data_IF_775325219046
#
_entry.id   IF_775325219046
#
_cell.length_a   1.000
_cell.length_b   1.000
_cell.length_c   1.000
_cell.angle_alpha   90.00
_cell.angle_beta   90.00
_cell.angle_gamma   90.00
#
_symmetry.space_group_name_H-M   'P 1'
#
loop_
_entity.id
_entity.type
_entity.pdbx_description
1 polymer ?
#
# COMPACT_ATOMS: atom_id res chain seq x y z
N UNK A 1 17.42 -0.21 -10.02
CA UNK A 1 17.27 0.43 -11.47
C UNK A 1 16.15 -0.35 -12.18
N UNK A 2 15.89 -1.67 -11.80
CA UNK A 2 14.66 -2.39 -12.32
C UNK A 2 14.77 -2.36 -13.97
N UNK A 3 16.59 -3.00 -14.29
CA UNK A 3 16.56 -3.04 -15.88
C UNK A 3 15.99 -4.04 -16.57
N UNK A 4 15.95 -3.81 -18.21
CA UNK A 4 15.72 -5.15 -18.78
C UNK A 4 16.03 -5.98 -18.81
N UNK A 5 17.65 -6.02 -18.80
CA UNK A 5 18.36 -7.59 -18.43
C UNK A 5 19.57 -6.99 -17.32
N UNK A 6 20.40 -7.83 -16.75
CA UNK A 6 21.53 -8.35 -16.01
C UNK A 6 22.29 -7.08 -16.75
N UNK A 7 22.59 -6.24 -16.23
CA UNK A 7 23.58 -5.36 -16.68
C UNK A 7 24.82 -4.88 -15.87
N UNK A 8 26.24 -5.69 -15.81
CA UNK A 8 27.60 -5.70 -15.72
C UNK A 8 28.07 -4.31 -15.54
N UNK A 9 28.81 -3.82 -14.41
CA UNK A 9 29.59 -2.88 -14.32
C UNK A 9 30.37 -1.53 -15.91
N UNK A 10 30.69 -2.77 -16.98
CA UNK A 10 31.05 -2.13 -18.12
C UNK A 10 29.59 -1.48 -19.14
N UNK A 11 28.34 -1.55 -18.81
CA UNK A 11 27.31 -1.38 -19.48
C UNK A 11 25.90 -0.70 -18.76
N UNK A 12 26.56 -0.56 -17.41
CA UNK A 12 26.09 0.47 -16.63
C UNK A 12 25.73 2.18 -16.78
N UNK A 13 27.12 2.35 -17.38
CA UNK A 13 27.06 4.16 -17.84
C UNK A 13 25.85 4.12 -18.92
N UNK A 14 25.46 3.40 -20.09
CA UNK A 14 24.46 3.59 -21.23
C UNK A 14 23.25 3.45 -20.65
N UNK A 15 23.19 3.25 -19.55
CA UNK A 15 21.57 3.30 -18.60
C UNK A 15 21.49 4.89 -17.61
N UNK A 16 22.44 5.28 -17.61
CA UNK A 16 22.97 6.76 -16.87
C UNK A 16 23.75 7.64 -16.94
N UNK A 17 23.12 9.21 -16.35
CA UNK A 17 24.10 10.38 -16.67
C UNK A 17 25.25 9.99 -15.56
N UNK A 18 26.80 10.99 -16.11
CA UNK A 18 27.80 10.92 -15.00
C UNK A 18 27.39 12.51 -13.92
N UNK A 19 27.52 12.44 -13.04
CA UNK A 19 27.42 13.46 -12.13
C UNK A 19 28.05 13.37 -11.43
N UNK A 20 28.61 14.67 -10.78
CA UNK A 20 29.88 15.11 -9.61
C UNK A 20 28.89 14.06 -8.39
N UNK A 21 30.74 13.91 -7.70
CA UNK A 21 30.02 13.37 -6.21
C UNK A 21 29.29 14.13 -5.16
N UNK A 22 29.64 15.30 -5.35
CA UNK A 22 28.50 16.04 -4.25
C UNK A 22 27.36 16.47 -4.62
N UNK A 23 26.54 15.81 -5.64
CA UNK A 23 25.49 15.56 -6.49
C UNK A 23 24.25 14.09 -6.06
N UNK A 24 25.27 13.11 -5.25
CA UNK A 24 24.59 12.01 -4.94
C UNK A 24 23.60 12.18 -4.54
N UNK A 25 22.74 11.51 -4.66
CA UNK A 25 21.33 11.14 -4.46
C UNK A 25 21.29 9.54 -4.15
N UNK A 26 20.31 9.60 -3.28
CA UNK A 26 19.88 7.80 -3.00
C UNK A 26 19.62 7.13 -4.20
N UNK A 27 20.03 6.39 -4.43
CA UNK A 27 19.76 5.02 -5.64
C UNK A 27 20.84 5.45 -6.79
N UNK A 28 21.70 6.65 -6.87
CA UNK A 28 22.48 6.53 -7.64
C UNK A 28 23.74 5.88 -7.46
N UNK A 29 24.74 5.45 -8.05
CA UNK A 29 25.77 4.34 -7.77
C UNK A 29 26.97 5.21 -8.21
N UNK A 30 28.07 4.85 -7.69
CA UNK A 30 29.22 4.66 -7.54
C UNK A 30 29.88 3.60 -7.94
N UNK A 31 30.65 3.69 -9.59
CA UNK A 31 30.67 2.62 -10.37
C UNK A 31 32.15 2.93 -10.79
N UNK A 32 32.96 1.92 -10.68
CA UNK A 32 33.94 1.84 -10.90
C UNK A 32 34.32 0.50 -11.53
N UNK A 33 34.36 0.30 -13.40
CA UNK A 33 34.87 -0.58 -13.87
C UNK A 33 36.33 -0.70 -14.92
N UNK A 34 37.09 -2.03 -14.83
CA UNK A 34 37.94 -2.16 -14.82
C UNK A 34 38.09 -3.05 -16.37
N UNK A 35 38.17 -2.76 -17.50
CA UNK A 35 38.04 -3.35 -18.89
C UNK A 35 39.22 -4.87 -18.89
N UNK A 36 40.06 -4.47 -18.01
CA UNK A 36 40.75 -5.97 -17.87
C UNK A 36 40.48 -6.71 -16.75
N UNK A 37 40.44 -6.65 -15.76
CA UNK A 37 38.96 -7.26 -15.12
C UNK A 37 37.85 -7.09 -15.12
N UNK A 38 36.80 -7.19 -15.91
CA UNK A 38 35.59 -6.64 -15.80
C UNK A 38 34.67 -7.34 -14.84
N UNK A 39 34.67 -8.47 -14.30
CA UNK A 39 34.09 -9.57 -13.12
C UNK A 39 34.78 -9.31 -12.10
N UNK A 40 35.79 -9.29 -11.77
CA UNK A 40 36.70 -9.63 -10.06
C UNK A 40 37.17 -8.33 -9.99
N UNK A 41 38.05 -7.17 -10.84
CA UNK A 41 38.57 -6.16 -10.89
C UNK A 41 37.19 -5.17 -11.09
N UNK A 42 36.42 -4.82 -10.96
CA UNK A 42 34.82 -3.91 -10.96
C UNK A 42 34.61 -4.17 -10.05
N UNK A 43 33.22 -3.11 -9.82
CA UNK A 43 32.88 -2.59 -8.65
C UNK A 43 31.69 -1.87 -8.50
N UNK A 44 30.67 -1.91 -7.85
CA UNK A 44 29.57 -1.12 -8.08
C UNK A 44 28.85 -0.97 -6.62
N UNK A 45 28.47 -0.06 -6.25
CA UNK A 45 27.46 0.33 -5.07
C UNK A 45 26.44 1.45 -5.25
N UNK A 46 25.24 0.70 -4.96
CA UNK A 46 24.61 1.67 -4.43
C UNK A 46 24.04 2.54 -3.44
N UNK A 47 24.24 3.87 -4.03
CA UNK A 47 24.48 4.86 -2.77
C UNK A 47 22.79 5.21 -1.90
N UNK A 48 23.22 4.94 -0.77
CA UNK A 48 22.20 4.79 0.14
C UNK A 48 21.71 6.54 1.38
N UNK A 49 23.05 7.45 0.92
CA UNK A 49 22.53 8.52 1.41
C UNK A 49 24.29 8.80 2.88
N UNK A 50 24.45 10.11 2.55
CA UNK A 50 25.54 10.33 3.35
C UNK A 50 25.75 9.91 4.74
N UNK A 51 26.72 9.21 5.55
CA UNK A 51 26.84 9.18 6.72
C UNK A 51 27.16 9.99 8.19
N UNK A 52 27.41 10.57 7.38
CA UNK A 52 28.39 12.12 7.82
C UNK A 52 28.03 13.10 6.95
N UNK A 53 27.85 14.78 8.05
CA UNK A 53 27.54 15.62 7.37
C UNK A 53 29.11 16.50 6.61
N UNK A 54 30.03 16.30 6.81
CA UNK A 54 30.95 16.13 5.79
C UNK A 54 31.28 15.07 4.78
N UNK A 55 30.62 14.43 4.19
CA UNK A 55 30.29 13.78 2.92
C UNK A 55 31.45 12.94 2.78
N UNK A 56 31.77 12.50 3.89
CA UNK A 56 33.68 11.63 4.00
C UNK A 56 33.28 9.91 4.17
N UNK A 57 32.14 9.48 4.31
CA UNK A 57 31.54 8.39 4.35
C UNK A 57 29.75 8.28 3.90
N UNK A 58 29.46 7.26 3.32
CA UNK A 58 28.47 6.70 3.09
C UNK A 58 27.67 5.85 3.10
N UNK A 59 26.30 5.48 3.28
CA UNK A 59 25.76 4.13 3.10
C UNK A 59 25.62 2.93 2.10
N UNK A 60 26.63 2.32 1.55
CA UNK A 60 26.40 2.01 0.71
C UNK A 60 25.83 0.00 0.70
N UNK A 61 25.08 -0.01 -0.41
CA UNK A 61 24.34 -1.28 -1.15
C UNK A 61 25.31 -1.90 -1.74
N UNK A 62 25.51 -3.16 -1.71
CA UNK A 62 26.22 -4.05 -2.18
C UNK A 62 25.78 -5.92 -2.58
N UNK A 63 25.49 -5.81 -3.84
CA UNK A 63 25.00 -7.16 -3.97
C UNK A 63 26.26 -8.74 -3.73
N UNK A 64 26.11 -8.85 -2.41
CA UNK A 64 27.24 -9.62 -1.73
C UNK A 64 26.31 -11.12 -2.04
N UNK A 65 26.37 -12.30 -3.21
CA UNK A 65 25.86 -13.58 -2.70
C UNK A 65 25.58 -14.17 -1.72
N UNK A 66 24.65 -14.97 -0.75
CA UNK A 66 23.16 -14.89 -1.22
C UNK A 66 22.11 -13.38 -0.91
N UNK A 67 22.71 -11.90 -0.46
CA UNK A 67 22.02 -11.37 -0.11
C UNK A 67 22.54 -10.03 0.03
N UNK A 68 21.92 -8.57 -0.54
CA UNK A 68 22.36 -7.22 -0.34
C UNK A 68 23.18 -7.15 1.01
N UNK A 69 24.28 -6.65 1.31
CA UNK A 69 24.50 -5.94 2.48
C UNK A 69 24.87 -4.61 2.56
N UNK A 70 24.36 -3.64 3.14
CA UNK A 70 24.56 -2.24 3.78
C UNK A 70 25.25 -2.47 4.70
N UNK A 71 26.43 -1.28 4.26
CA UNK A 71 27.60 -0.92 5.03
C UNK A 71 27.73 0.42 4.93
N UNK A 72 28.25 1.10 6.48
CA UNK A 72 29.02 2.59 5.86
C UNK A 72 30.26 2.81 5.34
N UNK A 73 30.60 3.20 4.40
CA UNK A 73 31.43 2.98 3.37
C UNK A 73 32.29 4.77 2.86
N UNK A 74 33.74 4.46 3.12
CA UNK A 74 34.28 5.69 3.01
C UNK A 74 33.73 6.44 1.72
N UNK A 75 33.89 7.29 1.10
CA UNK A 75 33.91 8.23 -0.39
C UNK A 75 35.00 7.93 -0.63
N UNK A 76 34.94 7.49 -2.11
CA UNK A 76 34.45 6.27 -2.80
C UNK A 76 33.92 5.26 -2.49
N UNK A 77 35.23 4.74 -1.96
CA UNK A 77 35.49 2.70 -1.34
C UNK A 77 36.72 3.49 -1.03
N UNK A 78 36.86 2.07 -0.23
CA UNK A 78 38.17 1.59 -0.12
C UNK A 78 39.07 1.69 -0.35
N UNK A 79 38.74 0.98 -1.76
CA UNK A 79 40.13 0.98 -2.91
C UNK A 79 39.53 1.40 -3.80
N UNK A 80 40.78 1.52 -4.95
CA UNK A 80 40.53 2.53 -6.23
C UNK A 80 39.41 3.82 -5.82
N UNK A 81 39.19 4.79 -5.01
CA UNK A 81 38.60 5.50 -4.44
C UNK A 81 38.53 6.71 -5.81
N UNK A 82 39.81 7.04 -6.21
CA UNK A 82 39.86 8.04 -7.39
C UNK A 82 39.10 7.81 -8.65
N UNK A 83 38.66 6.32 -8.55
CA UNK A 83 38.46 6.03 -9.96
C UNK A 83 36.91 5.50 -10.36
N UNK A 84 36.04 5.67 -9.08
CA UNK A 84 34.84 5.44 -8.92
C UNK A 84 33.96 7.17 -9.32
N UNK A 85 33.34 6.48 -10.37
CA UNK A 85 32.58 7.77 -11.10
C UNK A 85 31.15 7.71 -10.78
N UNK A 86 30.28 8.82 -10.33
CA UNK A 86 28.85 8.73 -9.63
C UNK A 86 28.29 8.96 -10.50
N UNK A 87 26.97 8.13 -10.63
CA UNK A 87 26.07 7.90 -11.85
C UNK A 87 24.32 8.00 -11.20
N UNK A 88 23.90 8.93 -12.29
CA UNK A 88 22.69 9.29 -12.24
C UNK A 88 21.30 8.05 -13.38
N UNK A 89 20.55 7.38 -13.16
CA UNK A 89 19.77 6.73 -13.72
C UNK A 89 18.95 7.22 -14.55
N UNK A 90 19.29 7.21 -15.88
CA UNK A 90 18.31 7.80 -17.23
C UNK A 90 16.58 7.79 -17.59
N UNK A 91 16.93 6.50 -17.33
CA UNK A 91 14.93 5.83 -17.01
C UNK A 91 14.22 6.83 -16.15
N UNK A 92 14.65 7.74 -15.75
CA UNK A 92 13.97 8.89 -14.86
C UNK A 92 13.79 10.22 -15.30
N UNK A 93 13.67 10.14 -16.68
CA UNK A 93 12.77 11.14 -17.58
C UNK A 93 11.47 12.33 -17.48
N UNK A 94 12.26 13.22 -16.46
CA UNK A 94 11.92 14.68 -15.85
C UNK A 94 13.11 15.49 -15.97
N UNK A 95 12.88 16.90 -15.86
CA UNK A 95 13.40 17.92 -15.72
C UNK A 95 14.48 18.10 -14.22
N UNK A 96 15.41 18.19 -14.75
CA UNK A 96 17.01 17.65 -13.76
C UNK A 96 16.49 19.04 -12.16
N UNK A 97 16.31 17.84 -11.66
CA UNK A 97 15.74 17.38 -10.39
C UNK A 97 14.75 16.68 -10.25
N UNK A 98 13.88 15.86 -11.20
CA UNK A 98 12.96 15.39 -11.20
C UNK A 98 13.40 13.78 -10.10
N UNK A 99 14.81 13.61 -10.78
CA UNK A 99 14.78 12.01 -11.17
C UNK A 99 15.33 11.37 -9.86
N UNK A 100 16.09 11.73 -8.63
CA UNK A 100 16.74 11.33 -7.51
C UNK A 100 15.24 11.01 -6.72
N UNK A 101 14.42 12.03 -6.35
CA UNK A 101 13.07 11.78 -5.62
C UNK A 101 12.27 10.38 -6.01
N UNK A 102 12.03 10.60 -7.46
CA UNK A 102 11.41 9.69 -8.04
C UNK A 102 12.22 8.24 -8.07
N UNK A 103 13.85 8.06 -8.23
CA UNK A 103 14.45 6.65 -7.57
C UNK A 103 14.62 6.42 -6.37
N UNK A 104 14.49 7.41 -5.43
CA UNK A 104 14.34 6.87 -4.13
C UNK A 104 12.79 6.50 -3.46
N UNK A 105 11.73 6.92 -3.79
CA UNK A 105 10.66 6.55 -3.63
C UNK A 105 10.70 5.08 -4.48
N UNK A 106 11.10 5.16 -5.82
CA UNK A 106 10.94 3.50 -6.05
C UNK A 106 11.30 2.33 -5.45
N UNK A 107 12.50 2.88 -4.85
CA UNK A 107 13.32 1.91 -4.06
C UNK A 107 12.27 1.86 -2.46
N UNK A 108 11.64 2.94 -2.41
CA UNK A 108 11.06 2.42 -0.66
C UNK A 108 12.33 3.23 0.35
N UNK A 109 13.59 3.71 -0.04
CA UNK A 109 14.48 3.61 0.57
C UNK A 109 14.48 4.86 1.33
N UNK A 110 13.70 5.47 1.34
CA UNK A 110 13.41 6.95 2.15
C UNK A 110 12.40 6.99 3.68
N UNK A 111 11.25 6.14 3.00
CA UNK A 111 10.48 6.01 3.29
C UNK A 111 9.82 4.55 3.94
N UNK A 112 9.93 4.09 5.15
CA UNK A 112 9.85 3.39 6.06
C UNK A 112 9.51 3.34 7.63
N UNK A 113 9.85 2.06 8.37
CA UNK A 113 10.53 1.76 9.90
C UNK A 113 11.59 2.24 9.96
N UNK A 114 11.72 2.99 10.48
CA UNK A 114 13.43 3.60 11.19
C UNK A 114 13.91 4.99 10.41
N UNK A 115 12.97 5.49 9.10
CA UNK A 115 13.75 5.88 8.48
C UNK A 115 13.39 7.63 9.15
N UNK A 116 14.48 8.23 8.74
CA UNK A 116 14.75 9.87 9.64
C UNK A 116 15.16 10.50 8.47
N UNK A 117 14.58 12.02 8.10
CA UNK A 117 15.27 12.74 7.20
C UNK A 117 14.23 14.05 7.00
N UNK A 118 14.70 15.16 6.33
CA UNK A 118 14.32 16.19 5.84
C UNK A 118 12.80 15.69 4.61
N UNK A 119 13.16 14.24 4.08
CA UNK A 119 12.24 14.10 3.01
C UNK A 119 10.51 13.20 3.41
N UNK A 120 11.00 12.94 5.00
CA UNK A 120 9.91 12.66 5.48
C UNK A 120 8.94 13.60 5.81
N UNK A 121 9.14 14.66 6.26
CA UNK A 121 8.73 16.00 6.92
C UNK A 121 7.88 16.58 5.82
N UNK A 122 8.71 16.60 4.70
CA UNK A 122 8.18 16.90 3.04
C UNK A 122 7.12 16.35 3.07
N UNK A 123 7.58 14.56 2.25
CA UNK A 123 6.52 14.05 2.49
C UNK A 123 4.93 14.30 3.29
N UNK A 124 5.28 14.43 4.38
CA UNK A 124 3.85 14.57 5.09
C UNK A 124 3.35 15.82 4.97
N UNK A 125 3.99 16.97 4.67
CA UNK A 125 3.37 18.49 4.27
C UNK A 125 2.85 18.03 2.94
N UNK A 126 3.49 17.66 1.97
CA UNK A 126 3.04 16.85 0.66
C UNK A 126 1.60 16.70 0.83
N UNK A 127 1.11 15.51 1.32
CA UNK A 127 0.00 14.56 2.26
C UNK A 127 -1.12 15.57 2.63
N UNK A 128 -0.61 16.58 4.14
CA UNK A 128 -1.40 17.40 4.52
C UNK A 128 -1.41 18.22 3.67
N UNK A 129 -1.58 18.35 2.13
CA UNK A 129 -1.64 20.10 1.21
C UNK A 129 -2.78 19.06 0.70
N UNK A 130 -2.63 17.81 0.14
CA UNK A 130 -3.72 16.58 -0.34
C UNK A 130 -4.81 16.27 0.77
N UNK A 131 -5.34 16.88 1.58
CA UNK A 131 -6.16 16.61 2.27
C UNK A 131 -5.29 15.49 3.65
N UNK A 132 -4.68 15.19 3.94
CA UNK A 132 -4.25 13.93 4.80
C UNK A 132 -3.88 14.17 6.35
N UNK A 133 -4.04 15.65 6.59
CA UNK A 133 -4.34 16.29 7.82
C UNK A 133 -4.90 15.65 9.26
N UNK A 134 -5.39 15.02 9.15
CA UNK A 134 -6.57 14.07 9.43
C UNK A 134 -5.48 12.59 10.20
N UNK A 135 -4.11 11.95 9.88
CA UNK A 135 -3.33 11.35 10.01
C UNK A 135 -2.60 11.58 10.85
N UNK A 136 -2.01 13.20 11.25
CA UNK A 136 -1.28 13.80 12.32
C UNK A 136 -1.95 14.33 13.39
N UNK A 137 -1.30 13.89 14.56
CA UNK A 137 -1.56 14.38 15.25
C UNK A 137 -1.32 15.65 15.91
N UNK A 138 0.08 15.90 15.55
CA UNK A 138 1.32 16.88 15.89
C UNK A 138 1.71 17.77 14.72
N UNK A 139 1.09 16.78 13.17
CA UNK A 139 1.47 17.64 12.29
C UNK A 139 2.70 16.05 11.84
N UNK A 140 3.45 17.13 10.57
CA UNK A 140 4.13 16.49 9.92
C UNK A 140 5.70 16.49 10.60
N UNK A 141 7.00 15.12 10.86
CA UNK A 141 8.21 15.26 11.59
C UNK A 141 9.03 14.91 10.63
N UNK A 142 10.36 14.73 11.05
CA UNK A 142 11.67 14.29 10.32
C UNK A 142 11.57 12.57 10.13
N UNK A 143 10.71 11.76 11.62
CA UNK A 143 10.98 10.61 11.55
C UNK A 143 9.87 9.98 10.62
N UNK A 144 9.57 8.86 9.94
CA UNK A 144 8.72 8.03 9.66
C UNK A 144 7.75 7.41 10.89
N UNK A 145 6.93 7.45 10.68
CA UNK A 145 5.46 7.19 11.70
C UNK A 145 4.16 6.43 10.59
N UNK A 146 3.40 5.84 11.51
CA UNK A 146 2.44 5.60 11.27
C UNK A 146 1.66 6.16 10.39
N UNK A 147 1.43 7.36 11.26
CA UNK A 147 0.61 9.20 10.26
C UNK A 147 1.15 8.74 8.58
N UNK A 148 2.27 8.35 8.42
CA UNK A 148 2.87 8.42 7.02
C UNK A 148 2.61 7.48 6.24
N UNK A 149 2.43 6.89 6.88
CA UNK A 149 1.97 5.06 6.13
C UNK A 149 0.44 5.08 5.61
N UNK A 150 -0.62 5.68 7.09
CA UNK A 150 -1.72 5.76 6.40
C UNK A 150 -2.38 6.86 5.80
N UNK A 151 -1.38 8.03 5.78
CA UNK A 151 -2.01 9.09 4.40
C UNK A 151 -1.51 8.75 3.60
N UNK A 152 -0.18 8.14 2.75
CA UNK A 152 0.15 8.00 1.56
C UNK A 152 -0.68 6.96 1.41
N UNK A 153 -1.49 5.74 2.03
CA UNK A 153 -2.14 4.89 1.97
C UNK A 153 -3.67 5.29 1.65
N UNK A 154 -4.39 6.35 2.23
CA UNK A 154 -5.42 7.31 2.16
C UNK A 154 -5.01 7.64 0.41
N UNK A 155 -4.02 8.61 0.65
CA UNK A 155 -3.60 9.03 -1.24
C UNK A 155 -3.43 8.14 -2.17
N UNK A 156 -3.06 6.69 -2.54
CA UNK A 156 -3.02 6.01 -3.08
C UNK A 156 -4.10 5.85 -3.52
N UNK A 157 -5.23 5.22 -2.12
CA UNK A 157 -6.88 5.00 -2.89
C UNK A 157 -7.48 6.06 -3.12
N UNK A 158 -7.01 7.25 -2.90
CA UNK A 158 -7.97 7.83 -3.94
C UNK A 158 -7.40 8.00 -5.36
N UNK A 159 -6.53 7.90 -5.97
CA UNK A 159 -6.13 7.61 -6.99
C UNK A 159 -7.36 6.11 -7.75
N UNK A 160 -7.50 5.24 -6.98
CA UNK A 160 -8.23 4.57 -7.32
C UNK A 160 -7.47 3.11 -6.94
N UNK A 161 -6.25 3.24 -6.84
CA UNK A 161 -4.87 1.89 -6.41
C UNK A 161 -5.64 1.12 -5.33
N UNK A 162 -5.81 -0.21 -5.57
CA UNK A 162 -5.60 -0.90 -4.41
C UNK A 162 -4.84 -2.19 -4.51
N UNK A 163 -4.74 -2.82 -3.28
CA UNK A 163 -3.16 -4.09 -2.69
C UNK A 163 -1.94 -3.54 -2.55
N UNK A 164 -1.67 -4.17 -3.33
CA UNK A 164 -0.02 -3.95 -3.44
C UNK A 164 0.43 -2.50 -3.67
N UNK A 165 -0.46 -1.56 -4.76
CA UNK A 165 -0.66 -0.10 -5.42
C UNK A 165 -1.20 0.87 -4.44
N UNK A 166 -1.27 0.29 -3.25
CA UNK A 166 -2.14 1.31 -2.05
C UNK A 166 -1.26 0.43 -0.99
N UNK A 167 -0.16 0.35 -0.59
CA UNK A 167 0.64 -0.36 0.01
C UNK A 167 0.57 0.85 1.41
N UNK A 168 0.43 1.77 1.36
CA UNK A 168 0.88 3.03 2.26
C UNK A 168 2.63 3.35 1.83
N UNK A 169 3.04 2.81 1.32
CA UNK A 169 4.63 3.07 0.69
C UNK A 169 4.86 3.57 -0.38
N UNK A 170 5.26 5.08 -0.31
CA UNK A 170 5.65 6.41 -1.41
C UNK A 170 6.20 5.40 -2.37
N UNK A 171 6.24 5.12 -3.50
CA UNK A 171 6.71 4.50 -4.89
C UNK A 171 6.79 5.38 -5.89
N UNK A 172 7.76 5.26 -6.82
CA UNK A 172 7.69 6.31 -7.80
C UNK A 172 6.49 7.28 -8.47
N UNK A 173 5.59 6.51 -8.46
CA UNK A 173 4.40 7.23 -8.64
C UNK A 173 3.54 7.75 -8.24
N UNK A 174 3.43 7.14 -6.56
CA UNK A 174 3.04 8.43 -5.53
C UNK A 174 4.18 9.33 -5.36
N UNK A 175 4.80 9.21 -5.25
CA UNK A 175 5.75 10.51 -5.28
C UNK A 175 6.05 11.53 -6.29
N UNK A 176 6.30 10.90 -7.57
CA UNK A 176 6.19 12.19 -8.56
C UNK A 176 4.25 12.61 -8.27
N UNK A 177 3.12 11.88 -8.33
CA UNK A 177 1.83 12.93 -7.95
C UNK A 177 2.29 13.87 -6.68
N UNK A 178 2.48 13.06 -5.59
CA UNK A 178 2.53 14.60 -4.77
C UNK A 178 4.04 15.29 -5.27
N UNK A 179 4.69 15.02 -5.50
CA UNK A 179 5.86 16.45 -5.76
C UNK A 179 5.08 17.59 -7.05
N UNK A 180 4.22 16.89 -8.11
CA UNK A 180 3.79 17.40 -8.91
C UNK A 180 2.30 18.22 -8.95
N UNK A 181 2.00 18.02 -7.56
CA UNK A 181 0.69 18.24 -7.26
C UNK A 181 -0.46 17.57 -8.28
N UNK A 182 -0.09 16.30 -9.14
CA UNK A 182 -0.73 15.53 -9.54
C UNK A 182 -1.89 14.58 -9.18
N UNK A 183 -2.68 14.35 -9.70
CA UNK A 183 -4.13 12.87 -9.39
C UNK A 183 -4.96 13.71 -8.75
N UNK A 184 -5.77 12.88 -8.01
CA UNK A 184 -6.76 13.13 -6.79
C UNK A 184 -6.56 13.88 -5.16
N UNK A 185 -6.94 14.33 -4.53
CA UNK A 185 -6.66 15.21 -3.26
C UNK A 185 -7.12 13.41 -2.26
N UNK A 186 -6.65 13.34 -1.18
CA UNK A 186 -7.49 12.94 -0.22
C UNK A 186 -8.90 13.12 -0.09
N UNK A 187 -10.34 12.39 0.08
CA UNK A 187 -11.43 12.33 0.04
C UNK A 187 -11.42 12.82 1.62
N UNK A 188 -12.40 13.95 2.14
CA UNK A 188 -12.62 14.08 3.26
C UNK A 188 -13.19 12.86 3.98
N UNK A 189 -13.24 12.46 5.34
CA UNK A 189 -13.34 11.42 6.17
C UNK A 189 -14.77 11.10 5.71
N UNK A 190 -15.41 10.17 4.90
CA UNK A 190 -16.88 9.79 5.01
C UNK A 190 -16.85 10.03 6.07
N UNK A 191 -18.90 10.10 6.54
CA UNK A 191 -19.32 10.37 7.61
C UNK A 191 -18.89 9.26 8.17
N UNK A 192 -18.64 8.66 9.41
CA UNK A 192 -18.26 7.57 9.60
C UNK A 192 -19.22 6.13 9.63
N UNK A 193 -18.89 5.29 8.20
CA UNK A 193 -19.00 4.11 8.09
C UNK A 193 -18.07 3.95 9.05
N UNK A 194 -18.91 3.31 10.38
CA UNK A 194 -18.07 3.36 11.37
C UNK A 194 -16.92 1.83 11.04
N UNK A 195 -15.78 1.81 11.38
CA UNK A 195 -15.15 0.32 11.56
C UNK A 195 -16.11 -0.61 11.46
N UNK A 196 -16.35 -1.79 10.61
CA UNK A 196 -17.87 -2.18 10.60
C UNK A 196 -18.08 -3.18 11.38
N UNK A 197 -18.03 -2.81 12.88
CA UNK A 197 -18.97 -3.79 13.60
C UNK A 197 -20.53 -3.78 12.84
N UNK A 198 -20.44 -5.30 13.29
CA UNK A 198 -22.20 -5.59 12.87
C UNK A 198 -22.75 -4.43 13.38
N UNK A 199 -23.41 -4.39 12.72
CA UNK A 199 -24.88 -2.88 12.99
C UNK A 199 -25.27 -3.94 14.34
N UNK A 200 -25.95 -3.43 15.50
CA UNK A 200 -26.94 -3.69 15.92
C UNK A 200 -27.94 -4.55 15.69
N UNK A 201 -28.39 -5.65 15.87
CA UNK A 201 -29.82 -6.04 15.51
C UNK A 201 -30.34 -5.61 16.19
N UNK A 202 -31.58 -4.93 15.31
CA UNK A 202 -32.72 -3.52 15.31
C UNK A 202 -33.95 -4.67 15.78
N UNK A 203 -34.11 -5.95 16.19
CA UNK A 203 -34.80 -6.19 16.85
C UNK A 203 -35.82 -6.85 15.80
N UNK A 204 -36.58 -7.93 16.20
CA UNK A 204 -37.36 -9.07 15.40
C UNK A 204 -38.44 -8.64 14.86
N UNK A 205 -39.09 -7.30 15.32
CA UNK A 205 -39.84 -6.15 15.17
C UNK A 205 -40.09 -6.13 13.63
N UNK A 206 -39.07 -5.53 13.01
CA UNK A 206 -38.49 -5.19 11.83
C UNK A 206 -39.04 -6.78 10.50
N UNK A 207 -38.61 -7.07 11.02
CA UNK A 207 -38.75 -9.00 10.19
C UNK A 207 -40.30 -9.20 10.31
N UNK A 208 -41.33 -8.44 10.04
CA UNK A 208 -42.70 -9.40 10.33
C UNK A 208 -43.36 -8.48 8.79
N UNK A 209 -44.38 -9.82 8.64
CA UNK A 209 -45.17 -9.62 6.92
C UNK A 209 -46.21 -8.10 7.70
N UNK A 210 -46.00 -6.86 6.52
CA UNK A 210 -46.16 -6.09 6.59
C UNK A 210 -45.59 -4.25 6.81
N UNK A 211 -44.28 -5.18 7.62
CA UNK A 211 -43.29 -3.81 8.39
C UNK A 211 -42.91 -3.84 7.11
N UNK A 212 -42.44 -2.18 7.05
CA UNK A 212 -41.27 -1.44 6.14
C UNK A 212 -40.18 -0.31 7.35
N UNK A 213 -39.09 -0.84 6.67
CA UNK A 213 -38.15 -0.47 7.51
C UNK A 213 -36.85 -0.22 6.80
N UNK A 214 -36.08 0.85 6.93
CA UNK A 214 -35.00 0.72 6.20
C UNK A 214 -33.68 -0.96 6.60
N UNK A 215 -34.45 -1.43 7.76
CA UNK A 215 -33.14 -2.00 8.04
C UNK A 215 -33.75 -3.78 7.53
N UNK A 216 -34.95 -3.88 7.03
CA UNK A 216 -35.55 -4.96 5.93
C UNK A 216 -34.34 -4.39 4.55
N UNK A 217 -34.25 -3.71 3.74
CA UNK A 217 -33.62 -3.13 3.23
C UNK A 217 -31.82 -3.62 3.03
N UNK A 218 -31.25 -2.96 4.20
CA UNK A 218 -30.12 -3.54 4.56
C UNK A 218 -30.00 -4.95 4.74
N UNK A 219 -30.64 -6.16 5.39
CA UNK A 219 -30.95 -7.08 5.57
C UNK A 219 -30.79 -8.05 4.39
N UNK A 220 -31.64 -7.58 3.12
CA UNK A 220 -31.85 -8.02 1.35
C UNK A 220 -30.82 -7.48 0.95
N UNK A 221 -30.23 -6.61 1.39
CA UNK A 221 -29.09 -5.71 0.06
C UNK A 221 -27.63 -7.14 0.89
N UNK A 222 -27.34 -6.62 2.23
CA UNK A 222 -26.41 -7.93 2.48
C UNK A 222 -26.84 -9.45 2.66
N UNK A 223 -27.92 -10.32 2.28
CA UNK A 223 -28.24 -11.54 1.86
C UNK A 223 -28.44 -11.44 0.46
N UNK A 224 -28.04 -10.80 -0.46
CA UNK A 224 -28.07 -10.70 -1.78
C UNK A 224 -26.51 -10.26 -2.22
N UNK A 225 -25.86 -9.90 -1.54
CA UNK A 225 -24.27 -9.83 -1.14
C UNK A 225 -23.63 -11.29 -0.67
N UNK A 226 -24.19 -11.72 0.00
CA UNK A 226 -23.96 -13.14 0.32
C UNK A 226 -24.31 -14.24 -0.64
N UNK A 227 -25.15 -13.95 -1.80
CA UNK A 227 -25.19 -15.17 -2.80
C UNK A 227 -26.26 -15.53 -2.70
N UNK A 228 -27.46 -15.08 -1.72
CA UNK A 228 -29.03 -15.31 -1.27
C UNK A 228 -29.69 -14.72 -1.82
N UNK A 229 -29.62 -14.16 -3.25
CA UNK A 229 -30.31 -12.66 -3.77
C UNK A 229 -31.11 -13.53 -5.16
N UNK A 230 -31.37 -15.03 -5.17
CA UNK A 230 -32.27 -15.64 -6.36
C UNK A 230 -33.64 -15.18 -5.67
N UNK A 231 -33.99 -14.87 -4.47
CA UNK A 231 -35.38 -15.10 -4.42
C UNK A 231 -36.12 -13.67 -4.74
N UNK A 232 -35.24 -12.43 -4.78
CA UNK A 232 -35.68 -11.09 -5.38
C UNK A 232 -36.06 -11.26 -6.64
N UNK A 233 -36.91 -10.30 -7.06
CA UNK A 233 -37.29 -10.46 -9.06
C UNK A 233 -36.63 -9.27 -9.22
N UNK A 234 -37.11 -8.00 -8.58
CA UNK A 234 -36.86 -6.51 -8.37
C UNK A 234 -35.53 -6.23 -7.72
N UNK A 235 -34.38 -7.14 -6.79
CA UNK A 235 -34.15 -6.81 -5.54
C UNK A 235 -34.35 -6.56 -4.60
N UNK A 236 -34.00 -6.45 -3.49
CA UNK A 236 -34.71 -6.00 -1.72
C UNK A 236 -35.11 -4.68 -1.85
N UNK A 237 -36.29 -4.48 -1.05
CA UNK A 237 -36.93 -3.45 -1.26
C UNK A 237 -37.18 -2.95 0.74
N UNK A 238 -37.83 -1.91 0.95
CA UNK A 238 -37.67 -1.76 2.75
C UNK A 238 -38.84 -2.24 3.37
N UNK A 239 -40.09 -3.01 2.39
CA UNK A 239 -41.03 -4.11 2.80
C UNK A 239 -40.63 -5.15 3.27
N UNK A 240 -40.78 -5.86 4.05
CA UNK A 240 -40.85 -7.07 4.64
C UNK A 240 -42.04 -8.21 3.55
N UNK A 241 -40.98 -9.06 2.58
CA UNK A 241 -41.91 -9.62 2.04
C UNK A 241 -41.25 -11.41 2.42
N UNK A 242 -42.28 -12.05 1.28
CA UNK A 242 -42.04 -13.63 1.60
C UNK A 242 -40.47 -14.05 0.82
N UNK A 243 -40.11 -13.43 -0.14
CA UNK A 243 -38.62 -12.74 -1.00
C UNK A 243 -37.76 -13.09 0.46
N UNK A 244 -37.69 -12.03 1.18
CA UNK A 244 -36.83 -11.94 2.37
C UNK A 244 -37.22 -13.30 3.33
N UNK A 245 -37.92 -13.83 3.41
CA UNK A 245 -37.91 -14.86 4.60
C UNK A 245 -37.46 -16.22 3.86
N UNK A 246 -37.56 -16.47 2.87
CA UNK A 246 -36.65 -17.31 2.19
C UNK A 246 -35.34 -17.12 1.72
N UNK A 247 -35.21 -15.78 1.59
CA UNK A 247 -33.49 -15.70 1.25
C UNK A 247 -33.21 -15.92 2.48
N UNK A 248 -33.66 -15.34 3.80
CA UNK A 248 -32.80 -15.77 5.19
C UNK A 248 -32.88 -16.84 5.61
N UNK A 249 -33.98 -17.89 5.29
CA UNK A 249 -34.23 -19.18 5.39
C UNK A 249 -32.98 -19.80 4.49
N UNK A 250 -32.33 -19.57 3.31
CA UNK A 250 -31.63 -20.19 2.59
C UNK A 250 -30.46 -20.13 2.95
N UNK A 251 -30.00 -18.68 3.75
CA UNK A 251 -29.10 -17.77 4.46
C UNK A 251 -28.78 -19.01 5.65
N UNK A 252 -29.49 -19.03 6.80
CA UNK A 252 -29.93 -19.60 7.85
C UNK A 252 -29.52 -21.27 7.48
N UNK A 253 -30.00 -22.17 6.97
CA UNK A 253 -29.57 -23.58 5.98
C UNK A 253 -28.17 -23.59 5.71
N UNK A 254 -27.36 -22.31 5.05
CA UNK A 254 -26.41 -22.42 4.42
C UNK A 254 -25.35 -22.40 5.71
N UNK A 255 -25.53 -21.61 6.67
CA UNK A 255 -24.90 -21.64 8.00
C UNK A 255 -25.13 -23.30 9.03
N UNK A 256 -25.72 -23.60 8.39
CA UNK A 256 -26.02 -25.34 9.06
C UNK A 256 -27.02 -25.80 9.63
N UNK A 257 -28.21 -24.58 9.66
CA UNK A 257 -28.98 -24.77 10.37
C UNK A 257 -30.20 -25.47 10.43
N UNK A 258 -31.11 -25.78 10.86
CA UNK A 258 -31.86 -27.26 10.68
C UNK A 258 -32.98 -26.73 11.40
N UNK A 259 -34.51 -27.54 10.90
CA UNK A 259 -35.62 -27.00 11.33
C UNK A 259 -36.09 -25.79 12.25
N UNK A 260 -36.73 -25.41 12.96
CA UNK A 260 -36.94 -24.70 14.06
C UNK A 260 -35.73 -23.28 14.03
N UNK A 261 -34.45 -23.80 13.41
CA UNK A 261 -33.35 -22.72 13.77
C UNK A 261 -33.27 -21.99 12.04
N UNK A 262 -34.05 -22.06 11.11
CA UNK A 262 -33.69 -22.05 9.83
C UNK A 262 -35.71 -21.71 9.34
N UNK A 263 -35.78 -20.86 10.12
CA UNK A 263 -37.25 -20.35 9.90
C UNK A 263 -37.47 -19.44 9.22
N UNK A 264 -36.24 -18.80 8.30
CA UNK A 264 -36.75 -17.53 7.99
C UNK A 264 -37.23 -16.16 8.32
N UNK A 265 -36.67 -16.34 9.93
CA UNK A 265 -36.91 -14.66 10.67
C UNK A 265 -35.49 -14.87 11.24
N UNK A 266 -35.30 -13.83 10.87
CA UNK A 266 -33.76 -12.95 11.60
C UNK A 266 -33.53 -12.71 12.69
N UNK A 267 -32.82 -13.78 13.98
CA UNK A 267 -32.34 -13.51 14.96
C UNK A 267 -31.28 -12.73 15.14
N UNK A 268 -30.45 -12.05 16.53
CA UNK A 268 -29.39 -11.49 17.09
C UNK A 268 -27.95 -12.28 16.38
N UNK A 269 -28.45 -13.65 16.25
CA UNK A 269 -27.46 -14.42 15.73
C UNK A 269 -27.37 -14.37 13.88
N UNK A 270 -28.28 -14.36 13.82
CA UNK A 270 -28.61 -14.29 12.05
C UNK A 270 -28.07 -12.91 11.14
N UNK A 271 -28.22 -11.87 12.12
CA UNK A 271 -27.81 -10.61 12.10
C UNK A 271 -25.95 -10.74 12.20
N UNK A 272 -25.74 -11.16 13.16
CA UNK A 272 -24.37 -11.15 13.18
C UNK A 272 -23.47 -11.90 12.50
N UNK A 273 -23.89 -13.37 12.06
CA UNK A 273 -23.43 -13.88 10.98
C UNK A 273 -23.21 -13.22 9.38
N UNK A 274 -24.59 -12.85 9.00
CA UNK A 274 -25.07 -12.05 8.09
C UNK A 274 -24.18 -10.54 7.78
N UNK A 275 -23.96 -9.89 8.92
CA UNK A 275 -22.72 -9.23 8.61
C UNK A 275 -21.67 -9.15 8.97
N UNK A 276 -21.20 -10.54 9.71
CA UNK A 276 -19.38 -10.68 10.09
C UNK A 276 -18.43 -10.52 8.13
N UNK A 277 -17.63 -9.92 9.01
CA UNK A 277 -16.52 -9.91 7.89
C UNK A 277 -16.20 -11.45 7.45
N UNK A 278 -16.63 -11.87 6.13
CA UNK A 278 -15.74 -12.93 5.43
C UNK A 278 -14.36 -13.43 5.53
N UNK A 279 -13.99 -14.24 6.55
CA UNK A 279 -12.78 -14.14 7.03
C UNK A 279 -12.73 -14.99 8.30
N UNK A 280 -13.92 -15.02 9.14
CA UNK A 280 -13.54 -16.15 10.37
C UNK A 280 -14.74 -16.89 10.35
N UNK A 281 -14.62 -18.24 9.95
CA UNK A 281 -15.87 -19.29 10.35
C UNK A 281 -16.42 -20.51 9.07
N UNK A 282 -14.82 -20.48 8.42
CA UNK A 282 -15.10 -21.77 7.40
C UNK A 282 -14.63 -22.50 8.29
N UNK A 283 -15.16 -23.26 9.05
CA UNK A 283 -14.70 -24.85 9.55
C UNK A 283 -14.81 -25.39 7.86
N UNK A 284 -13.80 -26.24 7.45
CA UNK A 284 -13.43 -27.06 5.89
C UNK A 284 -14.24 -28.32 6.27
N UNK A 285 -14.94 -28.60 4.99
CA UNK A 285 -15.85 -29.57 4.67
C UNK A 285 -15.30 -30.66 4.80
N UNK A 286 -15.37 -31.93 5.46
CA UNK A 286 -14.37 -33.05 5.62
C UNK A 286 -14.41 -33.44 4.28
N UNK A 287 -13.56 -34.29 3.71
CA UNK A 287 -13.36 -34.56 2.28
C UNK A 287 -13.92 -35.99 2.78
N UNK A 288 -15.18 -36.07 1.23
CA UNK A 288 -15.63 -37.83 0.95
C UNK A 288 -14.29 -38.39 0.60
N UNK A 289 -13.52 -39.57 0.82
CA UNK A 289 -13.01 -40.11 0.27
C UNK A 289 -14.88 -41.25 -0.28
#
# INVERSE_FOLDING_TARGET
>A
WNLPGNAGTGVLPRYATRIAREELLPGDILLFHDPASPTRGSHVTIFGGWADAAHTAYVAYEQAKPYTRKRITPMAYWNNSDRYVAYRYQGLTGPAGMGAAAAAAASGFWFGPGAYGAEITRLGELLVARGGKRFYASGPGPRWSEADRRATEAFQRAQGWRGRAADGYPGPETWRLLRTGAGRDIPPPAPAAELASVPAYPGPGHFRPGRSSAYVTLLGAQLVKRGHGRFYASGPGPRWSEADRRATEAFQRAQGWRGRAADGYPGPETWRRLFARTGEGLASPPSRL
#
